data_IF_100602832424
#
_entry.id   IF_100602832424
#
_cell.length_a   1.000
_cell.length_b   1.000
_cell.length_c   1.000
_cell.angle_alpha   90.00
_cell.angle_beta   90.00
_cell.angle_gamma   90.00
#
_symmetry.space_group_name_H-M   'P 1'
#
loop_
_entity.id
_entity.type
_entity.pdbx_description
1 polymer ?
#
# COMPACT_ATOMS: atom_id res chain seq x y z
N UNK A 1 9.46 19.52 -3.62
CA UNK A 1 9.22 19.03 -2.82
C UNK A 1 10.16 18.87 -1.65
N UNK A 2 9.88 18.87 -0.35
CA UNK A 2 10.60 18.36 0.91
C UNK A 2 10.49 17.12 0.84
N UNK A 3 12.29 16.63 0.44
CA UNK A 3 12.53 15.55 0.33
C UNK A 3 12.12 14.43 1.60
N UNK A 4 11.89 14.87 2.70
CA UNK A 4 11.19 13.70 3.71
C UNK A 4 9.91 13.80 3.44
N UNK A 5 8.91 14.02 2.59
CA UNK A 5 7.50 13.95 2.22
C UNK A 5 7.81 13.04 0.82
N UNK A 6 8.83 13.30 0.32
CA UNK A 6 9.10 11.75 -0.86
C UNK A 6 9.69 10.45 0.20
N UNK A 7 10.17 10.95 1.00
CA UNK A 7 10.81 9.77 1.94
C UNK A 7 9.52 9.23 2.57
N UNK A 8 8.88 10.35 3.51
CA UNK A 8 7.53 9.52 3.79
C UNK A 8 6.64 8.73 3.12
N UNK A 9 6.52 8.93 1.87
CA UNK A 9 6.00 8.60 0.45
C UNK A 9 5.99 7.02 0.32
N UNK A 10 7.45 6.48 0.09
CA UNK A 10 8.40 5.03 -0.17
C UNK A 10 7.85 4.72 1.35
N UNK A 11 8.46 5.01 2.50
CA UNK A 11 8.21 4.18 4.09
C UNK A 11 6.20 3.94 3.66
N UNK A 12 5.68 4.58 3.22
CA UNK A 12 3.73 4.68 3.11
C UNK A 12 3.42 3.18 1.84
N UNK A 13 4.58 3.44 0.77
CA UNK A 13 4.42 2.44 -0.05
C UNK A 13 5.00 1.14 0.91
N UNK A 14 5.98 0.55 0.94
CA UNK A 14 6.38 -0.42 2.06
C UNK A 14 5.40 -0.86 2.78
N UNK A 15 5.61 -0.23 3.95
CA UNK A 15 4.16 -0.61 4.99
C UNK A 15 3.01 -0.79 4.26
N UNK A 16 2.27 -0.19 3.24
CA UNK A 16 1.11 -1.09 2.59
C UNK A 16 1.53 -2.43 1.48
N UNK A 17 2.35 -1.92 1.29
CA UNK A 17 3.05 -3.83 0.69
C UNK A 17 3.18 -4.93 1.83
N UNK A 18 3.95 -4.52 3.03
CA UNK A 18 4.17 -5.15 3.90
C UNK A 18 2.41 -5.68 4.71
N UNK A 19 1.48 -4.83 4.35
CA UNK A 19 0.44 -5.39 5.18
C UNK A 19 -0.22 -5.71 4.00
N UNK A 20 -0.06 -5.91 2.52
CA UNK A 20 -0.87 -6.51 1.82
C UNK A 20 -0.57 -8.00 1.94
N UNK A 21 0.55 -8.25 2.16
CA UNK A 21 1.39 -9.65 2.15
C UNK A 21 1.13 -10.42 3.41
N UNK A 22 0.76 -9.43 4.22
CA UNK A 22 0.46 -10.32 5.95
C UNK A 22 -1.01 -10.57 5.48
N UNK A 23 -1.43 -9.69 4.97
CA UNK A 23 -3.44 -9.43 4.83
C UNK A 23 -3.69 -11.16 3.54
N UNK A 24 -2.82 -11.29 2.65
CA UNK A 24 -2.71 -12.47 2.11
C UNK A 24 -2.71 -13.33 2.34
N UNK A 25 -1.64 -13.67 3.18
CA UNK A 25 -1.52 -15.17 3.79
C UNK A 25 -2.46 -15.23 4.82
N UNK A 26 -2.98 -14.05 5.67
CA UNK A 26 -3.90 -14.35 6.66
C UNK A 26 -5.23 -14.35 5.90
N UNK A 27 -5.89 -14.67 5.21
CA UNK A 27 -6.69 -15.09 4.11
C UNK A 27 -7.05 -16.16 3.67
N UNK A 28 -5.79 -16.92 3.62
CA UNK A 28 -5.23 -18.19 3.01
C UNK A 28 -5.52 -19.06 4.08
N UNK A 29 -5.19 -18.59 5.75
CA UNK A 29 -4.79 -19.23 6.71
C UNK A 29 -6.25 -18.92 7.66
N UNK A 30 -7.10 -18.52 7.02
CA UNK A 30 -8.45 -17.91 7.53
C UNK A 30 -9.36 -19.02 7.47
N UNK A 31 -9.53 -19.87 8.80
CA UNK A 31 -10.79 -20.93 9.10
C UNK A 31 -12.55 -20.74 8.60
N UNK A 32 -12.75 -19.51 8.76
CA UNK A 32 -13.96 -18.84 9.02
C UNK A 32 -14.44 -18.08 7.33
N UNK A 33 -15.46 -17.22 6.93
CA UNK A 33 -15.93 -16.87 6.09
C UNK A 33 -16.19 -15.43 6.73
N UNK A 34 -16.14 -15.24 7.74
CA UNK A 34 -16.36 -13.81 7.84
C UNK A 34 -14.65 -13.09 8.42
N UNK A 35 -14.02 -13.78 8.54
CA UNK A 35 -12.51 -13.51 8.72
C UNK A 35 -11.70 -13.33 7.29
N UNK A 36 -12.53 -14.01 6.40
CA UNK A 36 -12.03 -13.92 4.87
C UNK A 36 -12.67 -12.52 4.51
N UNK A 37 -13.86 -12.84 4.82
CA UNK A 37 -14.51 -11.13 4.48
C UNK A 37 -13.88 -10.29 4.47
N UNK A 38 -13.63 -9.84 6.16
CA UNK A 38 -12.71 -8.71 6.66
C UNK A 38 -11.26 -8.62 6.18
N UNK A 39 -10.34 -10.02 5.78
CA UNK A 39 -9.40 -9.78 5.11
C UNK A 39 -9.21 -9.22 3.68
N UNK A 40 -10.28 -9.58 2.69
CA UNK A 40 -10.48 -9.92 1.66
C UNK A 40 -10.89 -7.69 1.03
N UNK A 41 -11.84 -7.07 2.49
CA UNK A 41 -11.70 -5.75 2.46
C UNK A 41 -10.49 -4.86 2.70
N UNK A 42 -9.67 -5.72 3.53
CA UNK A 42 -8.55 -5.08 3.85
C UNK A 42 -7.43 -5.16 2.73
N UNK A 43 -7.84 -6.06 2.13
CA UNK A 43 -6.53 -6.17 0.51
C UNK A 43 -6.68 -5.21 -0.65
N UNK A 44 -8.39 -5.11 -0.81
CA UNK A 44 -9.15 -4.51 -1.69
C UNK A 44 -8.27 -2.83 -1.23
N UNK A 45 -8.18 -2.44 -0.01
CA UNK A 45 -7.73 -0.80 0.39
C UNK A 45 -6.39 -1.15 0.31
N UNK A 46 -5.57 -1.76 0.13
CA UNK A 46 -4.13 -2.21 0.52
C UNK A 46 -3.35 -1.78 -0.48
N UNK A 47 -4.27 -2.40 -1.92
CA UNK A 47 -3.98 -2.69 -3.43
C UNK A 47 -3.96 -0.46 -3.79
N UNK A 48 -5.48 -0.19 -3.24
CA UNK A 48 -5.96 1.07 -3.90
C UNK A 48 -4.74 1.58 -3.19
N UNK A 49 -4.37 1.78 -1.81
CA UNK A 49 -3.59 2.68 -1.70
C UNK A 49 -1.97 2.75 -1.94
N UNK A 50 -1.77 1.22 -2.30
CA UNK A 50 -0.29 0.83 -3.57
C UNK A 50 -0.42 1.46 -4.65
N UNK A 51 -1.48 1.85 -4.95
CA UNK A 51 -2.07 2.34 -6.43
C UNK A 51 -1.50 3.97 -6.20
N UNK A 52 -2.24 4.54 -5.36
CA UNK A 52 -2.44 6.03 -5.03
C UNK A 52 -0.70 6.35 -5.48
N UNK A 53 0.23 5.10 -3.75
CA UNK A 53 1.27 5.74 -3.61
C UNK A 53 2.14 5.97 -5.00
N UNK A 54 2.26 4.76 -5.89
CA UNK A 54 2.88 4.81 -6.91
C UNK A 54 2.37 5.86 -8.13
N UNK A 55 1.63 6.45 -7.83
CA UNK A 55 1.16 6.90 -8.74
C UNK A 55 1.60 8.69 -8.54
N UNK A 56 1.54 9.06 -7.09
CA UNK A 56 2.14 10.08 -6.61
C UNK A 56 3.84 10.30 -6.90
N UNK A 57 4.19 8.93 -6.64
CA UNK A 57 5.85 8.81 -6.92
C UNK A 57 6.08 9.21 -8.33
N UNK A 58 5.13 9.19 -9.07
CA UNK A 58 5.66 8.88 -10.65
C UNK A 58 5.15 10.34 -10.97
N UNK A 59 3.96 11.17 -10.30
CA UNK A 59 3.39 12.74 -10.71
C UNK A 59 5.27 13.55 -10.01
N UNK A 60 5.60 12.90 -8.81
CA UNK A 60 6.80 13.84 -8.35
C UNK A 60 7.75 13.49 -9.38
N UNK A 61 7.95 12.65 -9.92
CA UNK A 61 9.34 12.70 -10.65
C UNK A 61 9.12 13.33 -12.11
N UNK A 62 8.03 12.73 -12.99
CA UNK A 62 7.87 13.69 -13.95
C UNK A 62 7.74 15.42 -13.62
N UNK A 63 6.97 15.99 -12.69
CA UNK A 63 7.51 17.42 -12.31
C UNK A 63 8.73 17.61 -11.53
N UNK A 64 9.88 16.95 -11.74
CA UNK A 64 11.29 16.99 -11.04
C UNK A 64 11.50 17.31 -9.94
N UNK A 65 10.26 16.87 -9.09
CA UNK A 65 10.57 17.67 -7.72
C UNK A 65 10.13 15.99 -6.79
N UNK A 66 11.15 14.85 -7.32
CA UNK A 66 11.17 13.91 -6.63
C UNK A 66 12.70 13.17 -5.69
N UNK A 67 13.69 14.23 -6.77
CA UNK A 67 15.26 14.40 -5.98
C UNK A 67 15.18 15.80 -5.04
#
# INVERSE_FOLDING_TARGET
>A
MNQKFNENILKALEASQEALDICKQAMEDANDETCRAMYSAIIKDCEKHVEMLKGEIDLHKVQKKWD
#
